data_IF_026160163978
#
_entry.id   IF_026160163978
#
_cell.length_a   1.000
_cell.length_b   1.000
_cell.length_c   1.000
_cell.angle_alpha   90.00
_cell.angle_beta   90.00
_cell.angle_gamma   90.00
#
_symmetry.space_group_name_H-M   'P 1'
#
loop_
_entity.id
_entity.type
_entity.pdbx_description
1 polymer ?
#
# COMPACT_ATOMS: atom_id res chain seq x y z
N UNK A 1 28.67 -55.86 -16.44
CA UNK A 1 27.41 -55.73 -16.44
C UNK A 1 27.40 -54.16 -15.23
N UNK A 2 27.23 -53.17 -15.46
CA UNK A 2 27.12 -51.63 -14.86
C UNK A 2 25.51 -51.68 -14.27
N UNK A 3 25.69 -51.15 -13.17
CA UNK A 3 24.40 -50.97 -12.23
C UNK A 3 24.43 -49.10 -12.22
N UNK A 4 23.17 -48.97 -12.56
CA UNK A 4 22.76 -47.04 -12.62
C UNK A 4 23.52 -46.70 -11.23
N UNK A 5 23.55 -45.39 -11.80
CA UNK A 5 23.91 -43.85 -11.22
C UNK A 5 22.65 -43.62 -10.16
N UNK A 6 21.88 -43.56 -9.10
CA UNK A 6 21.25 -43.21 -8.32
C UNK A 6 21.30 -41.41 -8.18
N UNK A 7 20.66 -41.34 -8.86
CA UNK A 7 20.82 -39.20 -9.19
C UNK A 7 20.29 -39.08 -7.55
N UNK A 8 20.76 -38.54 -6.50
CA UNK A 8 20.29 -38.13 -5.32
C UNK A 8 19.12 -36.85 -5.89
N UNK A 9 17.92 -37.09 -5.81
CA UNK A 9 17.46 -35.61 -5.93
C UNK A 9 17.27 -34.92 -4.21
N UNK A 10 18.16 -33.73 -4.70
CA UNK A 10 17.96 -32.78 -3.47
C UNK A 10 16.66 -31.81 -4.17
N UNK A 11 15.65 -32.29 -2.83
CA UNK A 11 14.70 -31.71 -2.63
C UNK A 11 15.17 -30.49 -1.84
N UNK A 12 15.38 -29.37 -2.33
CA UNK A 12 15.51 -28.46 -1.18
C UNK A 12 13.93 -27.88 -1.08
N UNK A 13 13.99 -28.28 0.26
CA UNK A 13 12.35 -27.59 0.92
C UNK A 13 12.97 -26.23 0.86
N UNK A 14 12.09 -25.41 0.14
CA UNK A 14 12.35 -23.78 0.04
C UNK A 14 12.10 -23.67 1.58
N UNK A 15 12.71 -23.00 2.53
CA UNK A 15 12.49 -22.37 3.78
C UNK A 15 11.25 -21.43 3.25
N UNK A 16 9.81 -21.79 4.26
CA UNK A 16 8.89 -20.85 4.64
C UNK A 16 9.51 -19.54 4.51
N UNK A 17 8.88 -18.43 3.98
CA UNK A 17 9.82 -17.30 4.04
C UNK A 17 8.87 -16.53 5.59
N UNK A 18 9.93 -15.19 5.93
CA UNK A 18 9.64 -14.95 7.64
C UNK A 18 8.64 -13.83 7.05
N UNK A 19 7.76 -13.32 7.72
CA UNK A 19 6.70 -12.11 7.77
C UNK A 19 7.88 -10.89 7.47
N UNK A 20 7.35 -10.31 6.90
CA UNK A 20 8.49 -9.20 6.00
C UNK A 20 9.92 -9.29 5.19
N UNK A 21 9.74 -10.78 4.86
CA UNK A 21 10.54 -10.90 3.99
C UNK A 21 10.28 -10.27 2.21
N UNK A 22 11.08 -9.43 1.72
CA UNK A 22 10.60 -8.84 0.53
C UNK A 22 11.46 -9.72 -0.68
N UNK A 23 10.70 -9.63 -2.09
CA UNK A 23 11.40 -10.16 -2.83
C UNK A 23 10.80 -9.84 -4.04
N UNK A 24 11.99 -8.89 -5.07
CA UNK A 24 12.19 -8.23 -6.28
C UNK A 24 11.59 -9.99 -7.37
N UNK A 25 10.54 -9.10 -7.62
CA UNK A 25 10.07 -10.67 -9.15
C UNK A 25 10.65 -10.48 -10.41
N UNK A 26 10.82 -10.99 -11.31
CA UNK A 26 11.38 -10.96 -12.76
C UNK A 26 10.29 -9.96 -13.33
N UNK A 27 9.55 -9.30 -12.84
CA UNK A 27 8.60 -8.15 -13.63
C UNK A 27 8.82 -7.30 -12.74
N UNK A 28 9.76 -7.17 -12.09
CA UNK A 28 10.61 -6.01 -11.06
C UNK A 28 9.65 -5.55 -10.32
N UNK A 29 8.13 -6.37 -9.62
CA UNK A 29 7.56 -5.90 -8.45
C UNK A 29 7.81 -6.02 -7.37
N UNK A 30 8.16 -5.34 -6.36
CA UNK A 30 8.77 -5.83 -5.13
C UNK A 30 7.44 -6.33 -4.54
N UNK A 31 7.26 -7.84 -3.92
CA UNK A 31 6.84 -8.80 -2.79
C UNK A 31 6.87 -8.77 -1.70
N UNK A 32 6.25 -8.19 -0.40
CA UNK A 32 6.19 -8.61 0.73
C UNK A 32 5.84 -9.64 1.23
N UNK A 33 6.26 -10.56 2.03
CA UNK A 33 5.80 -11.58 2.82
C UNK A 33 4.92 -11.42 4.11
N UNK A 34 3.38 -10.84 4.13
CA UNK A 34 2.57 -10.46 5.33
C UNK A 34 1.52 -11.37 5.64
N UNK A 35 1.14 -10.83 7.15
CA UNK A 35 -0.02 -11.52 7.65
C UNK A 35 -0.73 -11.03 7.87
N UNK A 36 -1.87 -10.99 7.34
CA UNK A 36 -3.12 -10.27 7.23
C UNK A 36 -4.46 -11.14 7.32
N UNK A 37 -5.75 -10.32 7.82
CA UNK A 37 -6.95 -11.46 8.33
C UNK A 37 -7.06 -11.88 6.94
N UNK A 38 -8.01 -12.82 6.44
CA UNK A 38 -8.51 -13.68 6.18
C UNK A 38 -10.10 -13.60 6.12
N UNK A 39 -10.57 -13.62 4.57
CA UNK A 39 -12.03 -13.67 4.28
C UNK A 39 -13.09 -14.43 5.62
N UNK A 40 -12.70 -14.96 6.05
CA UNK A 40 -12.61 -15.93 7.40
C UNK A 40 -12.66 -15.86 9.07
N UNK A 41 -11.94 -14.76 8.78
CA UNK A 41 -11.11 -13.96 10.22
C UNK A 41 -10.08 -14.89 10.54
N UNK A 42 -9.23 -15.75 9.54
CA UNK A 42 -8.33 -16.53 9.98
C UNK A 42 -6.83 -15.24 8.94
N UNK A 43 -5.93 -15.41 10.43
CA UNK A 43 -5.08 -14.94 9.74
C UNK A 43 -4.37 -15.53 8.26
N UNK A 44 -4.08 -15.10 7.22
CA UNK A 44 -3.65 -15.67 6.09
C UNK A 44 -1.79 -14.92 5.72
N UNK A 45 -1.27 -16.11 5.49
CA UNK A 45 0.20 -15.61 5.11
C UNK A 45 0.34 -15.96 3.87
N UNK A 46 0.68 -14.34 3.41
CA UNK A 46 1.12 -14.78 1.25
C UNK A 46 1.82 -13.19 1.31
N UNK A 47 2.33 -13.52 -0.19
CA UNK A 47 3.24 -12.29 -0.49
C UNK A 47 2.20 -11.95 -1.15
N UNK A 48 2.16 -10.16 -0.77
CA UNK A 48 1.73 -8.85 -1.43
C UNK A 48 2.72 -8.30 -2.03
N UNK A 49 1.92 -7.45 -3.10
CA UNK A 49 2.79 -6.45 -4.16
C UNK A 49 2.66 -4.88 -3.05
N UNK A 50 3.93 -4.40 -2.70
CA UNK A 50 4.89 -3.88 -2.15
C UNK A 50 4.04 -2.40 -2.56
N UNK A 51 4.25 -1.96 -3.84
CA UNK A 51 4.09 -0.87 -4.58
C UNK A 51 3.55 -1.39 -5.68
N UNK A 52 1.99 -1.01 -5.25
CA UNK A 52 0.71 -1.08 -6.33
C UNK A 52 1.00 -0.01 -7.93
N UNK A 53 1.53 1.32 -7.09
CA UNK A 53 1.50 2.59 -7.97
C UNK A 53 2.44 2.22 -9.05
N UNK A 54 3.96 1.48 -8.58
CA UNK A 54 5.00 1.78 -9.61
C UNK A 54 4.85 0.18 -10.33
N UNK A 55 4.27 -0.86 -10.08
CA UNK A 55 3.66 -1.80 -11.03
C UNK A 55 2.52 -1.31 -11.68
N UNK A 56 1.57 -0.36 -11.24
CA UNK A 56 0.99 -0.23 -12.70
C UNK A 56 1.93 0.90 -13.42
N UNK A 57 2.68 1.51 -12.77
CA UNK A 57 2.92 2.42 -13.93
C UNK A 57 4.04 1.47 -15.20
N UNK A 58 4.74 0.64 -14.49
CA UNK A 58 5.67 -0.60 -15.51
C UNK A 58 5.09 -1.34 -16.24
N UNK A 59 3.56 -1.45 -16.17
CA UNK A 59 2.97 -1.75 -17.16
C UNK A 59 1.91 -1.10 -17.92
N UNK A 60 2.45 0.32 -17.74
CA UNK A 60 1.53 1.33 -18.46
C UNK A 60 0.17 1.66 -18.57
N UNK A 61 -0.25 1.44 -17.00
CA UNK A 61 -1.34 1.69 -17.08
C UNK A 61 -2.17 2.79 -16.07
N UNK A 62 -0.88 3.46 -15.65
CA UNK A 62 -1.06 5.02 -15.35
C UNK A 62 0.55 5.84 -15.64
N UNK A 63 0.07 6.88 -16.14
CA UNK A 63 1.02 7.82 -16.47
C UNK A 63 2.39 7.81 -15.01
N UNK A 64 3.36 8.52 -15.63
CA UNK A 64 4.06 8.90 -14.26
C UNK A 64 3.48 9.95 -13.81
N UNK A 65 2.67 11.23 -14.32
CA UNK A 65 2.28 12.27 -13.21
C UNK A 65 1.55 11.94 -12.34
N UNK A 66 0.61 10.47 -12.79
CA UNK A 66 -0.65 9.88 -11.79
C UNK A 66 0.80 9.03 -10.58
N UNK A 67 1.36 8.62 -11.07
CA UNK A 67 2.32 7.95 -10.09
C UNK A 67 2.66 8.45 -9.14
N UNK A 68 3.55 10.07 -9.66
CA UNK A 68 4.50 10.94 -8.52
C UNK A 68 3.13 11.55 -7.70
N UNK A 69 1.71 12.03 -8.08
CA UNK A 69 0.76 12.56 -7.38
C UNK A 69 -0.08 11.36 -6.35
N UNK A 70 -0.02 9.79 -6.62
CA UNK A 70 0.18 8.97 -5.90
C UNK A 70 1.12 8.57 -4.79
N UNK A 71 2.12 8.98 -5.19
CA UNK A 71 3.25 9.08 -3.64
C UNK A 71 3.00 10.34 -2.95
N UNK A 72 3.09 11.89 -3.63
CA UNK A 72 2.83 12.85 -3.06
C UNK A 72 1.31 13.15 -2.01
N UNK A 73 -0.13 12.04 -2.46
CA UNK A 73 -1.11 12.14 -1.63
C UNK A 73 -0.29 10.86 -0.88
N UNK A 74 0.76 9.82 -0.80
CA UNK A 74 1.08 9.02 0.09
C UNK A 74 1.54 9.46 1.24
N UNK A 75 2.30 10.42 0.71
CA UNK A 75 3.57 11.06 1.83
C UNK A 75 2.56 12.39 2.73
N UNK A 76 1.17 13.08 2.56
CA UNK A 76 0.92 13.70 2.94
C UNK A 76 0.03 12.74 4.15
N UNK A 77 -0.51 11.73 3.38
CA UNK A 77 -1.27 10.73 4.28
C UNK A 77 -0.58 10.67 5.21
N UNK A 78 0.72 9.89 5.07
CA UNK A 78 2.05 9.17 6.17
C UNK A 78 2.75 10.42 7.20
N UNK A 79 2.18 11.82 6.57
CA UNK A 79 2.66 12.97 7.73
C UNK A 79 1.29 13.18 8.41
N UNK A 80 0.06 13.03 7.81
CA UNK A 80 -1.28 13.30 8.50
C UNK A 80 -1.04 12.32 9.75
N UNK A 81 -1.05 11.24 9.40
CA UNK A 81 -0.88 9.82 10.65
C UNK A 81 0.30 9.42 11.04
N UNK A 82 0.82 10.06 10.87
CA UNK A 82 2.81 9.93 11.69
C UNK A 82 2.28 10.01 12.98
N UNK A 83 1.25 9.73 13.50
CA UNK A 83 1.46 9.60 15.02
C UNK A 83 2.18 10.57 15.91
N UNK A 84 0.79 10.45 16.79
CA UNK A 84 1.77 10.36 18.32
C UNK A 84 1.65 8.87 18.81
N UNK A 85 2.60 7.60 17.84
CA UNK A 85 2.81 6.75 18.52
C UNK A 85 4.18 7.29 18.50
N UNK A 86 4.30 7.47 19.86
CA UNK A 86 6.04 7.26 19.72
C UNK A 86 6.36 6.11 19.84
N UNK A 87 7.12 5.89 18.67
CA UNK A 87 8.04 4.54 18.45
C UNK A 87 8.75 4.07 20.01
N UNK A 88 8.39 2.96 20.10
CA UNK A 88 9.27 1.98 21.45
C UNK A 88 10.73 2.23 20.96
N UNK A 89 11.51 3.70 21.43
CA UNK A 89 12.75 3.94 21.29
C UNK A 89 13.52 2.15 22.45
N UNK A 90 14.19 1.93 21.69
CA UNK A 90 14.62 0.47 21.98
C UNK A 90 15.52 0.52 23.16
N UNK A 91 16.13 1.70 23.61
CA UNK A 91 16.54 2.41 25.10
C UNK A 91 16.24 2.25 26.45
N UNK A 92 14.62 1.82 26.29
CA UNK A 92 14.24 1.67 27.80
C UNK A 92 14.07 2.35 29.01
N UNK A 93 14.19 3.40 28.43
CA UNK A 93 13.23 4.75 29.13
C UNK A 93 12.11 5.11 29.20
N UNK A 94 11.66 5.97 30.24
CA UNK A 94 10.33 6.16 30.29
C UNK A 94 9.34 7.13 29.38
N UNK A 95 8.55 6.58 28.74
CA UNK A 95 8.09 7.36 27.64
C UNK A 95 6.85 8.41 28.33
N UNK A 96 6.75 9.82 28.70
CA UNK A 96 6.07 11.06 29.21
C UNK A 96 4.74 10.55 28.31
N UNK A 97 3.53 10.54 29.32
CA UNK A 97 2.16 10.70 28.02
C UNK A 97 1.95 12.15 28.05
N UNK A 98 2.73 12.65 26.69
CA UNK A 98 1.87 13.99 26.11
C UNK A 98 0.59 13.36 26.05
N UNK A 99 -0.31 14.37 26.16
CA UNK A 99 -1.95 14.16 26.39
C UNK A 99 -2.27 14.51 24.72
N UNK A 100 -3.31 13.78 24.11
CA UNK A 100 -3.89 13.45 22.63
C UNK A 100 -4.56 15.12 22.00
N UNK A 101 -4.38 15.72 22.84
CA UNK A 101 -5.65 17.09 22.72
C UNK A 101 -4.46 17.62 21.88
N UNK A 102 -3.46 17.82 22.24
CA UNK A 102 -2.25 18.70 21.08
C UNK A 102 -1.28 18.35 20.08
N UNK A 103 -1.62 17.09 19.85
CA UNK A 103 -1.43 16.32 18.66
C UNK A 103 -1.91 16.54 17.38
N UNK A 104 -3.16 16.57 17.47
CA UNK A 104 -3.87 17.14 16.07
C UNK A 104 -3.90 18.30 15.72
N UNK A 105 -2.86 19.32 16.55
CA UNK A 105 -2.58 20.65 15.55
C UNK A 105 -1.52 20.80 14.90
N UNK A 106 -0.60 19.73 15.24
CA UNK A 106 0.80 19.53 14.57
C UNK A 106 0.82 19.13 13.42
N UNK A 107 -0.40 17.91 12.65
CA UNK A 107 -0.68 17.60 11.58
C UNK A 107 -1.65 17.93 10.72
N UNK A 108 -2.22 19.03 11.43
CA UNK A 108 -3.42 19.51 10.85
C UNK A 108 -3.23 20.12 9.45
N UNK A 109 -2.26 20.68 8.68
CA UNK A 109 -1.88 20.89 7.72
C UNK A 109 -1.80 19.99 6.64
N UNK A 110 -1.16 18.68 7.07
CA UNK A 110 -1.43 17.27 6.58
C UNK A 110 -2.58 16.80 6.06
N UNK A 111 -3.29 16.81 7.40
CA UNK A 111 -4.56 16.08 7.47
C UNK A 111 -5.75 16.83 6.43
N UNK A 112 -5.50 18.43 6.57
CA UNK A 112 -6.23 19.52 5.27
C UNK A 112 -6.07 18.96 4.27
N UNK A 113 -4.90 18.82 3.63
CA UNK A 113 -4.15 18.69 2.47
C UNK A 113 -4.35 16.59 2.02
N UNK A 114 -4.65 16.09 2.34
CA UNK A 114 -5.28 14.70 2.34
C UNK A 114 -7.00 15.07 1.96
N UNK A 115 -7.06 15.60 3.03
CA UNK A 115 -8.85 15.80 2.88
C UNK A 115 -9.30 16.43 1.87
N UNK A 116 -8.67 17.56 1.44
CA UNK A 116 -8.52 18.47 0.00
C UNK A 116 -8.40 17.79 -1.10
N UNK A 117 -7.40 16.70 -1.03
CA UNK A 117 -7.15 15.74 -2.30
C UNK A 117 -7.98 14.55 -2.46
N UNK A 118 -8.82 14.25 -0.71
CA UNK A 118 -10.17 13.43 -1.14
C UNK A 118 -11.47 14.04 -2.05
N UNK A 119 -11.60 15.64 -1.54
CA UNK A 119 -12.54 16.30 -1.80
C UNK A 119 -12.88 16.48 -3.31
N UNK A 120 -11.14 16.73 -3.89
CA UNK A 120 -10.83 16.75 -5.63
C UNK A 120 -11.19 15.77 -6.36
N UNK A 121 -11.03 14.31 -5.51
CA UNK A 121 -11.48 13.18 -6.29
C UNK A 121 -12.90 12.73 -6.46
N UNK A 122 -13.41 13.37 -5.36
CA UNK A 122 -15.40 13.37 -5.29
C UNK A 122 -15.49 12.72 -4.03
N UNK A 123 -14.71 12.86 -2.57
CA UNK A 123 -14.60 12.99 -0.82
C UNK A 123 -14.43 11.27 -0.75
N UNK A 124 -13.88 11.01 0.10
CA UNK A 124 -13.85 9.41 0.57
C UNK A 124 -15.05 8.06 0.66
N UNK A 125 -16.17 9.09 0.48
CA UNK A 125 -17.38 7.70 0.20
C UNK A 125 -17.72 7.80 -1.12
N UNK A 126 -16.88 8.26 -2.21
CA UNK A 126 -16.86 7.83 -3.65
C UNK A 126 -15.97 6.84 -3.80
N UNK A 127 -16.32 6.37 -4.88
CA UNK A 127 -15.46 4.76 -5.25
C UNK A 127 -13.75 5.25 -5.65
N UNK A 128 -13.66 6.52 -6.22
CA UNK A 128 -12.27 6.81 -6.48
C UNK A 128 -11.79 7.16 -4.96
N UNK A 129 -12.57 8.28 -4.18
CA UNK A 129 -12.05 8.56 -2.89
C UNK A 129 -11.24 7.46 -2.22
N UNK A 130 -12.35 6.40 -1.77
CA UNK A 130 -12.19 5.07 -1.70
C UNK A 130 -11.14 4.04 -1.73
N UNK A 131 -10.40 4.39 -3.45
CA UNK A 131 -9.62 3.71 -3.88
C UNK A 131 -8.33 4.34 -3.59
N UNK A 132 -8.03 6.31 -3.91
CA UNK A 132 -7.32 6.58 -3.22
C UNK A 132 -6.84 6.07 -1.85
N UNK A 133 -7.46 6.78 -0.56
CA UNK A 133 -7.36 6.07 0.59
C UNK A 133 -6.93 4.91 0.69
N UNK A 134 -7.47 3.74 0.58
CA UNK A 134 -6.46 2.66 0.35
C UNK A 134 -5.79 1.96 -0.18
N UNK A 135 -5.79 2.50 -1.76
CA UNK A 135 -4.28 2.01 -2.60
C UNK A 135 -3.25 3.09 -1.87
N UNK A 136 -3.28 4.48 -1.97
CA UNK A 136 -1.81 4.99 -2.20
C UNK A 136 -2.00 5.48 -0.75
N UNK A 137 -2.79 5.88 -0.32
CA UNK A 137 -2.82 6.06 1.48
C UNK A 137 -2.40 4.87 2.51
N UNK A 138 -3.35 3.61 2.42
CA UNK A 138 -2.63 2.31 3.25
C UNK A 138 -2.34 1.57 2.75
N UNK A 139 -1.67 1.60 1.23
CA UNK A 139 -0.68 0.31 0.80
C UNK A 139 -1.68 -0.97 0.38
N UNK A 140 -2.82 -0.71 0.48
CA UNK A 140 -3.67 -1.52 -0.15
C UNK A 140 -3.75 -1.99 -1.57
N UNK A 141 -3.50 -3.61 -1.51
CA UNK A 141 -3.68 -4.24 -3.27
C UNK A 141 -5.26 -4.13 -3.61
N UNK A 142 -5.12 -3.49 -5.03
CA UNK A 142 -6.07 -3.96 -6.00
C UNK A 142 -6.88 -5.03 -6.10
N UNK A 143 -7.07 -5.84 -5.49
CA UNK A 143 -7.65 -7.18 -5.71
C UNK A 143 -8.82 -7.09 -3.73
N UNK A 144 -7.65 -6.40 -3.11
CA UNK A 144 -8.36 -6.36 -1.53
C UNK A 144 -9.49 -5.24 -1.84
N UNK A 145 -9.00 -4.28 -2.22
CA UNK A 145 -9.85 -3.27 -2.83
C UNK A 145 -11.37 -3.42 -3.23
N UNK A 146 -10.93 -4.49 -4.69
CA UNK A 146 -12.27 -5.20 -5.20
C UNK A 146 -12.68 -5.91 -4.00
N UNK A 147 -12.33 -6.86 -3.49
CA UNK A 147 -13.26 -7.38 -2.15
C UNK A 147 -14.16 -6.17 -1.41
N UNK A 148 -13.42 -5.09 -1.06
CA UNK A 148 -13.64 -4.36 0.41
C UNK A 148 -14.94 -3.59 -0.42
N UNK A 149 -14.86 -3.59 -1.63
CA UNK A 149 -15.69 -2.40 -2.90
C UNK A 149 -16.94 -3.04 -3.17
N UNK A 150 -17.03 -4.78 -3.12
CA UNK A 150 -17.88 -5.93 -3.54
C UNK A 150 -18.02 -5.76 -4.94
N UNK A 151 -16.84 -5.64 -5.85
CA UNK A 151 -16.46 -5.25 -7.36
C UNK A 151 -15.63 -6.08 -7.83
N UNK A 152 -15.50 -6.30 -9.54
CA UNK A 152 -14.48 -6.61 -9.60
C UNK A 152 -13.10 -5.97 -9.91
N UNK A 153 -12.02 -6.83 -10.22
CA UNK A 153 -10.28 -6.49 -9.99
C UNK A 153 -10.31 -5.15 -11.21
N UNK A 154 -11.04 -5.29 -12.17
CA UNK A 154 -11.40 -3.85 -12.95
C UNK A 154 -11.69 -3.02 -13.30
N UNK A 155 -12.90 -2.86 -12.79
CA UNK A 155 -13.45 -1.75 -12.31
C UNK A 155 -12.54 -0.92 -10.40
N UNK A 156 -12.23 -2.01 -9.54
CA UNK A 156 -11.36 -0.89 -8.69
C UNK A 156 -9.95 -1.00 -9.16
N UNK A 157 -9.46 -1.00 -10.46
CA UNK A 157 -8.34 -0.11 -10.87
C UNK A 157 -9.07 0.80 -11.81
N UNK A 158 -10.20 0.71 -12.21
CA UNK A 158 -10.44 1.71 -12.93
C UNK A 158 -10.80 2.95 -12.03
N UNK A 159 -11.48 2.32 -11.06
CA UNK A 159 -11.60 4.15 -9.68
C UNK A 159 -10.60 4.44 -9.65
N UNK A 160 -9.26 3.82 -9.09
CA UNK A 160 -8.04 4.18 -8.74
C UNK A 160 -7.14 5.27 -10.13
N UNK A 161 -7.24 4.27 -11.03
CA UNK A 161 -6.96 5.24 -12.26
C UNK A 161 -7.56 6.75 -12.71
N UNK A 162 -8.99 6.88 -12.10
CA UNK A 162 -10.02 7.95 -12.19
C UNK A 162 -9.69 9.28 -10.98
N UNK A 163 -9.29 8.14 -9.99
CA UNK A 163 -8.89 9.01 -8.73
C UNK A 163 -7.60 9.81 -9.15
N UNK A 164 -6.08 9.04 -9.79
CA UNK A 164 -4.98 8.99 -9.69
C UNK A 164 -5.12 10.50 -10.60
N UNK A 165 -5.92 10.06 -12.08
CA UNK A 165 -6.05 11.38 -12.70
C UNK A 165 -6.63 12.53 -12.31
N UNK A 166 -7.11 12.83 -11.34
CA UNK A 166 -7.93 14.06 -10.27
C UNK A 166 -6.91 14.20 -9.59
N UNK A 167 -6.12 13.48 -9.18
CA UNK A 167 -5.19 13.64 -7.77
C UNK A 167 -4.06 14.43 -9.11
N UNK A 168 -3.81 13.87 -10.20
CA UNK A 168 -2.26 14.62 -10.94
C UNK A 168 -2.71 15.76 -11.08
N UNK A 169 -3.81 16.59 -11.42
CA UNK A 169 -4.20 17.94 -11.77
C UNK A 169 -4.51 18.34 -10.66
N UNK A 170 -5.01 18.01 -9.29
CA UNK A 170 -4.94 18.78 -7.70
C UNK A 170 -3.59 18.82 -7.37
N UNK A 171 -2.79 18.18 -7.14
CA UNK A 171 -0.86 17.93 -7.17
C UNK A 171 -0.12 19.05 -8.06
N UNK A 172 -1.12 19.17 -9.42
CA UNK A 172 -0.56 20.18 -10.87
C UNK A 172 0.90 18.92 -11.19
N UNK A 173 0.42 17.80 -11.18
CA UNK A 173 1.62 17.17 -12.33
C UNK A 173 0.87 16.94 -13.90
N UNK A 174 -0.25 17.37 -13.80
CA UNK A 174 -1.04 17.06 -15.15
C UNK A 174 -0.61 18.39 -16.17
N UNK A 175 0.42 18.47 -16.71
CA UNK A 175 0.65 19.31 -17.77
C UNK A 175 0.68 18.72 -19.33
#
# INVERSE_FOLDING_TARGET
>A
MKPKKTRAVNSHAERKPRIGDERLRPDGSLIRYVREEGEDGYPVEHYRTVDTLALMLRHGSITPAMHDAGQHFAQDFARAFASGVASPRLDGLPAGTARVEHMVERNAGAARAVKQALDAVGGISSPAGTALWFVAGVGMSIIDLARRMSCNRHEAKGYLVAALSIAAKFYGYGR
#
